data_IF_726656322730
#
_entry.id   IF_726656322730
#
_cell.length_a   1.000
_cell.length_b   1.000
_cell.length_c   1.000
_cell.angle_alpha   90.00
_cell.angle_beta   90.00
_cell.angle_gamma   90.00
#
_symmetry.space_group_name_H-M   'P 1'
#
loop_
_entity.id
_entity.type
_entity.pdbx_description
1 polymer ?
#
# COMPACT_ATOMS: atom_id res chain seq x y z
N UNK A 1 -56.84 13.16 -34.29
CA UNK A 1 -55.19 12.93 -34.39
C UNK A 1 -54.75 12.57 -32.84
N UNK A 2 -54.05 11.39 -32.29
CA UNK A 2 -53.56 10.71 -30.76
C UNK A 2 -52.12 11.10 -30.94
N UNK A 3 -51.31 11.83 -30.56
CA UNK A 3 -50.07 11.76 -29.85
C UNK A 3 -49.84 10.70 -29.11
N UNK A 4 -49.28 9.66 -29.16
CA UNK A 4 -48.35 8.81 -28.09
C UNK A 4 -47.16 9.07 -27.45
N UNK A 5 -46.70 9.54 -26.61
CA UNK A 5 -46.20 10.28 -25.91
C UNK A 5 -45.17 8.74 -25.33
N UNK A 6 -44.03 8.42 -25.92
CA UNK A 6 -43.27 6.72 -25.79
C UNK A 6 -42.17 7.35 -24.20
N UNK A 7 -42.58 6.55 -23.06
CA UNK A 7 -41.90 7.55 -22.43
C UNK A 7 -40.34 6.04 -22.40
N UNK A 8 -39.52 6.57 -22.81
CA UNK A 8 -38.07 6.32 -22.63
C UNK A 8 -37.57 6.05 -21.38
N UNK A 9 -37.61 4.63 -20.55
CA UNK A 9 -37.24 4.57 -19.58
C UNK A 9 -35.84 4.30 -19.99
N UNK A 10 -34.80 4.97 -19.31
CA UNK A 10 -33.46 5.26 -18.92
C UNK A 10 -32.94 4.15 -18.18
N UNK A 11 -33.06 3.08 -18.60
CA UNK A 11 -31.99 1.92 -17.74
C UNK A 11 -30.19 2.43 -17.06
N UNK A 12 -30.73 2.93 -16.09
CA UNK A 12 -29.40 3.21 -15.31
C UNK A 12 -28.68 1.97 -14.73
N UNK A 13 -27.65 1.63 -15.82
CA UNK A 13 -26.68 0.07 -15.16
C UNK A 13 -26.26 0.79 -13.96
N UNK A 14 -26.44 -0.24 -12.59
CA UNK A 14 -25.63 -0.47 -11.42
C UNK A 14 -24.73 -0.86 -12.41
N UNK A 15 -23.64 -0.27 -12.31
CA UNK A 15 -22.11 -0.52 -12.32
C UNK A 15 -22.20 -1.34 -10.95
N UNK A 16 -21.75 -2.59 -11.07
CA UNK A 16 -20.76 -3.72 -10.42
C UNK A 16 -20.74 -2.94 -9.15
N UNK A 17 -21.09 -3.73 -8.28
CA UNK A 17 -21.45 -3.86 -6.64
C UNK A 17 -20.81 -4.84 -6.24
N UNK A 18 -20.21 -6.05 -7.15
CA UNK A 18 -20.22 -7.73 -6.85
C UNK A 18 -18.66 -7.58 -7.01
N UNK A 19 -17.52 -6.99 -7.95
CA UNK A 19 -16.08 -7.53 -7.61
C UNK A 19 -15.49 -6.85 -6.12
N UNK A 20 -14.74 -8.57 -6.06
CA UNK A 20 -13.64 -7.63 -4.85
C UNK A 20 -12.86 -6.38 -4.88
N UNK A 21 -12.28 -5.51 -3.67
CA UNK A 21 -11.63 -4.50 -4.09
C UNK A 21 -10.42 -4.63 -4.45
N UNK A 22 -9.29 -3.87 -5.07
CA UNK A 22 -8.23 -4.41 -5.53
C UNK A 22 -7.20 -3.01 -4.97
N UNK A 23 -6.37 -4.03 -4.16
CA UNK A 23 -5.37 -3.39 -3.36
C UNK A 23 -4.18 -3.67 -4.21
N UNK A 24 -3.41 -2.10 -4.48
CA UNK A 24 -2.37 -1.90 -5.35
C UNK A 24 -0.73 -2.22 -4.10
N UNK A 25 0.16 -2.50 -4.37
CA UNK A 25 1.02 -2.42 -3.27
C UNK A 25 2.20 -1.91 -4.49
N UNK A 26 2.89 -0.65 -4.37
CA UNK A 26 3.91 -0.16 -5.03
C UNK A 26 4.77 0.10 -3.59
N UNK A 27 6.17 -1.28 -3.90
CA UNK A 27 6.81 -1.06 -2.88
C UNK A 27 8.55 -1.43 -3.43
N UNK A 28 9.20 -1.73 -2.60
CA UNK A 28 10.55 -1.75 -2.88
C UNK A 28 10.79 -3.46 -2.55
N UNK A 29 12.07 -3.92 -2.35
CA UNK A 29 12.27 -4.98 -1.84
C UNK A 29 11.58 -5.62 -0.88
N UNK A 30 11.60 -4.74 0.31
CA UNK A 30 11.02 -5.30 1.25
C UNK A 30 9.13 -5.83 0.96
N UNK A 31 9.08 -5.32 -0.11
CA UNK A 31 7.52 -6.13 -0.40
C UNK A 31 7.36 -6.88 -1.19
N UNK A 32 9.09 -6.81 -2.34
CA UNK A 32 8.98 -7.80 -3.43
C UNK A 32 9.68 -9.51 -2.92
N UNK A 33 9.77 -9.08 -2.03
CA UNK A 33 9.85 -10.96 -1.51
C UNK A 33 11.62 -10.97 -1.41
N UNK A 34 12.43 -9.91 -1.70
CA UNK A 34 13.75 -10.13 -1.87
C UNK A 34 14.51 -11.60 -0.86
N UNK A 35 15.23 -12.17 -1.46
CA UNK A 35 16.02 -13.18 -0.71
C UNK A 35 15.17 -14.19 -0.33
N UNK A 36 13.83 -14.52 -0.15
CA UNK A 36 12.94 -15.14 -0.01
C UNK A 36 12.02 -15.68 -1.31
N UNK A 37 11.37 -17.13 -1.01
CA UNK A 37 10.34 -17.52 -1.77
C UNK A 37 9.16 -16.58 -2.10
N UNK A 38 8.52 -15.69 -2.84
CA UNK A 38 7.72 -14.96 -3.09
C UNK A 38 6.45 -15.72 -2.04
N UNK A 39 6.15 -16.98 -2.40
CA UNK A 39 4.73 -16.98 -1.57
C UNK A 39 5.15 -16.56 0.16
N UNK A 40 6.00 -16.79 0.03
CA UNK A 40 6.52 -16.37 1.90
C UNK A 40 6.52 -14.73 2.32
N UNK A 41 6.06 -14.00 1.47
CA UNK A 41 6.60 -12.81 1.88
C UNK A 41 5.19 -12.23 1.94
N UNK A 42 4.84 -10.74 2.77
CA UNK A 42 4.07 -10.30 3.47
C UNK A 42 2.64 -9.55 2.50
N UNK A 43 2.99 -9.22 1.62
CA UNK A 43 2.01 -9.33 0.71
C UNK A 43 1.60 -10.25 0.12
N UNK A 44 1.64 -12.01 0.11
CA UNK A 44 1.79 -12.58 -0.17
C UNK A 44 0.45 -13.27 1.02
N UNK A 45 0.62 -12.93 2.22
CA UNK A 45 0.65 -13.64 3.15
C UNK A 45 -1.17 -12.77 3.18
N UNK A 46 -0.90 -11.61 2.59
CA UNK A 46 -2.11 -11.08 2.96
C UNK A 46 -2.92 -11.02 1.78
N UNK A 47 -2.48 -11.44 0.19
CA UNK A 47 -3.33 -12.08 -0.45
C UNK A 47 -4.25 -13.29 0.28
N UNK A 48 -3.51 -14.26 1.11
CA UNK A 48 -3.87 -15.56 1.86
C UNK A 48 -4.97 -14.74 2.90
N UNK A 49 -4.75 -14.07 3.71
CA UNK A 49 -5.69 -13.62 5.11
C UNK A 49 -6.94 -12.86 4.22
N UNK A 50 -6.64 -12.56 3.13
CA UNK A 50 -8.08 -11.62 2.95
C UNK A 50 -8.46 -12.97 1.96
N UNK A 51 -8.46 -14.29 1.70
CA UNK A 51 -8.84 -14.96 1.14
C UNK A 51 -10.38 -14.98 0.30
N UNK A 52 -9.40 -14.32 -1.10
CA UNK A 52 -10.91 -13.36 -1.88
C UNK A 52 -11.86 -12.66 -1.90
N UNK A 53 -11.53 -12.17 -0.61
CA UNK A 53 -12.55 -10.75 -0.29
C UNK A 53 -11.50 -9.22 -0.60
N UNK A 54 -10.63 -9.32 -1.11
CA UNK A 54 -9.90 -8.47 -2.15
C UNK A 54 -8.79 -9.13 -3.05
N UNK A 55 -8.58 -8.51 -4.72
CA UNK A 55 -7.41 -8.79 -5.42
C UNK A 55 -6.46 -8.10 -4.89
N UNK A 56 -4.96 -8.56 -4.30
CA UNK A 56 -4.10 -8.31 -4.03
C UNK A 56 -3.18 -7.96 -5.38
N UNK A 57 -2.60 -6.86 -6.02
CA UNK A 57 -1.62 -6.75 -6.68
C UNK A 57 -0.19 -6.37 -6.16
N UNK A 58 0.68 -7.31 -6.43
CA UNK A 58 2.06 -6.46 -6.31
C UNK A 58 2.64 -6.28 -7.11
N UNK A 59 2.98 -4.87 -7.24
CA UNK A 59 4.07 -4.59 -8.14
C UNK A 59 5.21 -3.41 -7.62
N UNK A 60 5.36 -4.52 -6.23
CA UNK A 60 6.96 -3.82 -5.99
C UNK A 60 8.43 -4.12 -6.91
N UNK A 61 9.12 -3.30 -6.60
CA UNK A 61 10.57 -4.05 -7.75
C UNK A 61 11.45 -3.46 -6.52
N UNK A 62 12.23 -4.89 -5.79
CA UNK A 62 13.40 -4.40 -5.45
C UNK A 62 14.69 -3.71 -5.82
N UNK A 63 14.96 -2.39 -4.88
CA UNK A 63 16.14 -1.88 -5.19
C UNK A 63 15.34 -0.19 -5.57
N UNK A 64 13.81 -0.26 -5.89
CA UNK A 64 13.38 0.51 -6.82
C UNK A 64 13.29 1.75 -5.55
N UNK A 65 13.38 3.66 -6.00
CA UNK A 65 13.45 4.70 -5.10
C UNK A 65 11.88 5.19 -5.20
N UNK A 66 12.18 6.29 -4.43
CA UNK A 66 10.50 7.08 -4.69
C UNK A 66 10.66 6.91 -6.29
N UNK A 67 11.33 7.93 -6.71
CA UNK A 67 11.31 8.55 -7.60
C UNK A 67 11.21 7.19 -9.28
N UNK A 68 11.85 5.97 -8.74
CA UNK A 68 10.67 5.05 -9.68
C UNK A 68 9.86 4.80 -9.34
N UNK A 69 9.08 4.79 -8.20
CA UNK A 69 7.71 4.38 -8.15
C UNK A 69 6.78 5.53 -8.81
N UNK A 70 7.37 6.62 -8.49
CA UNK A 70 6.62 7.83 -8.63
C UNK A 70 6.70 8.20 -10.53
N UNK A 71 7.31 7.67 -10.98
CA UNK A 71 7.09 7.65 -12.99
C UNK A 71 6.49 6.57 -13.34
N UNK A 72 6.54 5.31 -12.86
CA UNK A 72 5.74 4.34 -13.61
C UNK A 72 4.01 4.16 -12.63
N UNK A 73 3.62 4.66 -11.07
CA UNK A 73 2.17 4.16 -10.85
C UNK A 73 1.06 4.91 -11.66
N UNK A 74 0.87 5.97 -12.87
CA UNK A 74 0.28 6.51 -13.53
C UNK A 74 -0.12 5.08 -14.49
N UNK A 75 0.79 4.40 -14.89
CA UNK A 75 0.53 3.47 -15.43
C UNK A 75 0.00 1.96 -15.04
N UNK A 76 0.02 1.67 -13.73
CA UNK A 76 -0.17 0.95 -12.81
C UNK A 76 -1.88 1.20 -12.45
N UNK A 77 -2.02 2.46 -12.32
CA UNK A 77 -3.11 3.23 -11.61
C UNK A 77 -4.35 2.90 -13.03
N UNK A 78 -3.81 3.27 -14.06
CA UNK A 78 -4.69 3.06 -15.27
C UNK A 78 -4.87 1.24 -15.59
N UNK A 79 -3.95 0.36 -15.35
CA UNK A 79 -3.80 -0.44 -15.86
C UNK A 79 -5.04 -1.92 -14.45
N UNK A 80 -4.51 -1.06 -13.62
CA UNK A 80 -5.11 -2.16 -12.37
C UNK A 80 -6.40 -1.00 -11.52
N UNK A 81 -6.66 -0.24 -12.02
CA UNK A 81 -7.74 0.42 -11.44
C UNK A 81 -8.00 0.25 -9.84
N UNK A 82 -7.18 0.21 -9.10
CA UNK A 82 -7.17 -0.18 -7.43
C UNK A 82 -8.19 0.83 -6.61
N UNK A 83 -8.45 -0.23 -5.72
CA UNK A 83 -9.21 0.58 -5.26
C UNK A 83 -8.83 1.39 -3.74
N UNK A 84 -7.00 0.80 -3.15
CA UNK A 84 -6.64 1.12 -2.39
C UNK A 84 -5.06 0.68 -3.08
N UNK A 85 -4.30 2.28 -2.47
CA UNK A 85 -2.35 1.94 -3.16
C UNK A 85 -1.71 1.93 -1.31
N UNK A 86 -1.37 0.80 -1.46
CA UNK A 86 -0.27 0.59 -0.36
C UNK A 86 0.95 1.39 -1.09
N UNK A 87 1.82 2.57 -0.43
CA UNK A 87 3.10 3.04 -0.99
C UNK A 87 4.13 2.54 0.30
N UNK A 88 4.82 1.61 -0.16
CA UNK A 88 5.94 1.53 0.63
C UNK A 88 7.20 1.80 -0.51
N UNK A 89 7.74 2.78 -0.10
CA UNK A 89 8.86 3.18 -1.02
C UNK A 89 9.93 4.60 -0.25
N UNK A 90 10.97 4.34 -0.06
CA UNK A 90 11.81 5.95 0.37
C UNK A 90 12.93 4.75 0.81
N UNK A 91 13.04 3.63 0.99
CA UNK A 91 14.01 2.91 1.64
C UNK A 91 15.43 3.12 1.04
N UNK A 92 15.54 2.92 -0.54
CA UNK A 92 16.66 2.93 -1.12
C UNK A 92 16.59 4.37 -1.26
N UNK A 93 15.96 5.47 -1.08
CA UNK A 93 16.03 6.89 -1.12
C UNK A 93 17.00 7.18 0.24
N UNK A 94 16.74 6.68 1.63
CA UNK A 94 17.43 6.62 2.74
C UNK A 94 19.05 6.00 2.66
N UNK A 95 18.70 5.05 2.04
CA UNK A 95 20.04 4.34 2.19
C UNK A 95 21.40 4.56 1.07
N UNK A 96 20.73 5.42 0.22
CA UNK A 96 21.50 5.87 -1.09
C UNK A 96 21.66 7.77 -0.29
N UNK A 97 21.29 8.39 0.66
CA UNK A 97 21.44 9.49 1.23
C UNK A 97 20.86 10.34 0.69
N UNK A 98 19.71 10.20 0.01
CA UNK A 98 19.21 11.43 -1.23
C UNK A 98 18.57 12.16 -0.12
N UNK A 99 18.34 13.06 -0.57
CA UNK A 99 17.58 14.37 -0.09
C UNK A 99 16.20 14.10 0.72
N UNK A 100 15.76 14.02 1.48
CA UNK A 100 14.27 13.72 2.66
C UNK A 100 13.14 14.65 1.57
N UNK A 101 13.33 15.96 0.98
CA UNK A 101 12.62 16.89 0.60
C UNK A 101 12.61 16.17 -1.24
N UNK A 102 13.29 15.22 -1.78
CA UNK A 102 13.09 14.49 -3.31
C UNK A 102 12.15 13.20 -2.50
N UNK A 103 12.12 12.23 -1.48
CA UNK A 103 11.65 11.60 -1.33
C UNK A 103 9.70 12.31 -0.78
N UNK A 104 9.71 13.39 -0.11
CA UNK A 104 8.60 14.04 -0.19
C UNK A 104 8.12 14.25 -1.63
N UNK A 105 8.72 15.14 -2.16
CA UNK A 105 7.86 15.51 -3.78
C UNK A 105 7.34 13.96 -4.36
N UNK A 106 8.25 13.06 -4.26
CA UNK A 106 7.85 11.87 -5.08
C UNK A 106 6.99 11.39 -4.49
N UNK A 107 6.41 11.29 -3.33
CA UNK A 107 5.68 10.43 -2.74
C UNK A 107 4.25 11.69 -2.52
N UNK A 108 4.24 12.70 -2.60
CA UNK A 108 2.99 13.98 -2.58
C UNK A 108 2.84 13.32 -3.67
N UNK A 109 3.90 13.54 -4.89
CA UNK A 109 2.89 12.81 -6.31
C UNK A 109 2.13 11.57 -6.88
N UNK A 110 2.82 10.98 -5.81
CA UNK A 110 2.24 9.15 -6.15
C UNK A 110 0.62 9.19 -5.11
N UNK A 111 0.84 9.60 -3.93
CA UNK A 111 -0.36 10.35 -3.31
C UNK A 111 -1.46 11.16 -4.23
N UNK A 112 -1.04 12.40 -4.36
CA UNK A 112 -2.27 12.56 -5.46
C UNK A 112 -2.58 12.27 -6.70
N UNK A 113 -1.91 11.11 -7.62
CA UNK A 113 -2.00 10.62 -8.85
C UNK A 113 -3.05 9.35 -8.49
N UNK A 114 -2.97 8.66 -7.14
CA UNK A 114 -3.81 7.77 -6.18
C UNK A 114 -5.39 8.13 -6.27
N UNK A 115 -5.15 9.53 -5.46
CA UNK A 115 -6.35 10.02 -4.94
C UNK A 115 -7.14 10.87 -5.94
N UNK A 116 -6.44 11.29 -7.07
CA UNK A 116 -7.37 11.19 -8.18
C UNK A 116 -7.88 10.49 -9.46
N UNK A 117 -7.52 9.30 -9.22
CA UNK A 117 -7.79 8.27 -9.48
C UNK A 117 -9.17 7.54 -8.59
N UNK A 118 -9.23 8.16 -7.41
CA UNK A 118 -10.09 7.94 -6.37
C UNK A 118 -9.66 6.72 -5.72
N UNK A 119 -8.52 6.29 -5.43
CA UNK A 119 -7.88 5.44 -4.64
C UNK A 119 -7.60 5.74 -3.61
N UNK A 120 -7.99 4.90 -2.33
CA UNK A 120 -7.68 5.29 -0.68
C UNK A 120 -5.70 5.38 -0.86
N UNK A 121 -5.46 5.81 -0.07
CA UNK A 121 -3.96 5.68 0.13
C UNK A 121 -3.50 5.36 1.40
N UNK A 122 -2.54 4.12 1.92
CA UNK A 122 -1.98 3.46 3.08
C UNK A 122 -0.71 3.81 2.85
N UNK A 123 -0.05 4.78 3.54
CA UNK A 123 1.32 5.30 3.98
C UNK A 123 2.07 4.36 4.38
N UNK A 124 2.61 3.30 4.29
CA UNK A 124 4.17 2.56 4.56
C UNK A 124 5.43 3.50 5.11
N UNK A 125 5.26 3.48 6.41
CA UNK A 125 6.84 4.42 6.67
C UNK A 125 7.67 3.43 7.05
N UNK A 126 9.08 4.00 6.41
CA UNK A 126 10.72 3.14 6.34
C UNK A 126 11.58 4.26 7.35
N UNK A 127 11.95 3.15 8.13
CA UNK A 127 13.50 4.34 8.87
C UNK A 127 14.67 3.74 8.29
N UNK A 128 15.95 4.38 8.44
CA UNK A 128 17.10 3.88 8.50
C UNK A 128 18.09 3.44 9.21
N UNK A 129 18.96 2.91 8.94
CA UNK A 129 20.49 2.50 10.13
C UNK A 129 20.65 3.70 10.46
N UNK A 130 20.85 3.99 12.17
CA UNK A 130 21.33 4.90 13.11
C UNK A 130 22.64 5.70 12.20
N UNK A 131 23.46 4.72 11.50
CA UNK A 131 25.04 5.54 11.06
C UNK A 131 24.80 6.13 10.32
N UNK A 132 23.42 6.25 9.50
CA UNK A 132 23.58 8.03 8.94
C UNK A 132 23.20 8.94 9.59
N UNK A 133 23.22 9.17 11.11
CA UNK A 133 22.67 10.22 11.62
C UNK A 133 21.91 10.70 12.23
N UNK A 134 21.42 10.70 13.49
CA UNK A 134 19.87 11.38 13.65
C UNK A 134 19.18 12.30 13.17
N UNK A 135 19.99 13.77 12.81
CA UNK A 135 19.06 14.46 12.00
C UNK A 135 18.64 14.02 10.46
N UNK A 136 19.40 13.80 9.96
CA UNK A 136 19.20 12.88 8.16
C UNK A 136 17.66 11.79 8.80
N UNK A 137 18.29 10.80 9.57
CA UNK A 137 16.92 10.13 10.16
C UNK A 137 15.43 11.20 10.50
N UNK A 138 15.32 11.75 10.68
CA UNK A 138 14.58 12.26 11.67
C UNK A 138 13.64 13.26 10.35
N UNK A 139 14.68 14.24 9.79
CA UNK A 139 14.31 14.34 8.41
C UNK A 139 13.39 13.52 7.80
N UNK A 140 13.93 12.40 6.93
CA UNK A 140 13.61 11.03 6.37
C UNK A 140 12.15 10.90 6.84
N UNK A 141 12.07 10.04 8.52
CA UNK A 141 11.02 10.12 8.92
C UNK A 141 9.71 10.50 9.14
N UNK A 142 10.32 11.88 9.47
CA UNK A 142 9.39 12.99 9.49
C UNK A 142 8.59 13.43 7.79
N UNK A 143 9.31 12.75 6.87
CA UNK A 143 8.26 13.15 5.64
C UNK A 143 7.33 11.97 5.84
N UNK A 144 7.46 10.98 5.99
CA UNK A 144 5.71 10.18 6.19
C UNK A 144 5.06 10.82 7.19
N UNK A 145 5.15 10.84 8.27
CA UNK A 145 4.08 11.49 9.23
C UNK A 145 3.73 12.98 9.02
N UNK A 146 4.66 13.80 8.25
CA UNK A 146 3.57 15.19 7.69
C UNK A 146 2.86 14.75 6.66
N UNK A 147 3.20 14.10 5.53
CA UNK A 147 2.52 13.43 4.53
C UNK A 147 0.81 12.74 4.93
N UNK A 148 1.11 12.38 6.21
CA UNK A 148 -0.08 11.64 6.65
C UNK A 148 -0.94 12.80 7.19
N UNK A 149 -0.36 13.50 7.80
CA UNK A 149 -1.17 15.00 8.30
C UNK A 149 -1.69 15.48 7.36
N UNK A 150 -0.59 16.20 6.23
CA UNK A 150 -1.07 17.05 5.18
C UNK A 150 -2.31 16.77 4.09
N UNK A 151 -2.35 14.90 4.11
CA UNK A 151 -3.15 14.60 3.18
C UNK A 151 -4.55 13.38 3.68
N UNK A 152 -4.39 13.34 5.25
CA UNK A 152 -5.34 12.80 6.09
C UNK A 152 -5.13 11.31 5.76
N UNK A 153 -4.20 10.90 5.74
CA UNK A 153 -3.73 9.35 5.24
C UNK A 153 -3.91 8.70 6.25
N UNK A 154 -4.32 7.61 6.45
CA UNK A 154 -3.85 5.90 7.67
C UNK A 154 -2.16 5.93 7.03
N UNK A 155 -1.22 5.95 8.28
CA UNK A 155 0.01 5.51 8.44
C UNK A 155 0.73 4.45 9.12
N UNK A 156 1.25 3.70 8.70
CA UNK A 156 1.96 2.04 9.15
C UNK A 156 3.17 3.20 9.44
N UNK A 157 3.68 3.84 11.19
CA UNK A 157 4.68 4.81 11.10
C UNK A 157 5.79 4.06 10.65
N UNK A 158 6.29 3.03 10.92
CA UNK A 158 7.58 1.99 10.75
C UNK A 158 6.88 0.79 10.24
N UNK A 159 6.86 0.55 9.06
CA UNK A 159 7.37 -1.56 8.43
C UNK A 159 7.50 -2.39 9.19
N UNK A 160 8.86 -1.89 9.95
CA UNK A 160 9.73 -3.27 10.27
C UNK A 160 9.45 -2.78 11.56
N UNK A 161 8.56 -2.33 12.69
CA UNK A 161 8.46 -2.10 14.06
C UNK A 161 8.81 -3.46 14.68
N UNK A 162 9.61 -3.75 15.47
CA UNK A 162 10.41 -5.04 16.14
C UNK A 162 10.62 -6.12 15.21
N UNK A 163 11.52 -5.56 14.18
CA UNK A 163 11.90 -6.83 13.35
C UNK A 163 13.08 -6.23 12.74
N UNK A 164 13.59 -5.29 12.47
CA UNK A 164 14.96 -4.43 11.96
C UNK A 164 15.84 -4.31 13.03
N UNK A 165 15.75 -4.64 14.38
CA UNK A 165 17.20 -4.57 15.53
C UNK A 165 16.96 -6.46 15.90
N UNK A 166 15.86 -7.05 15.45
CA UNK A 166 16.54 -8.50 15.56
C UNK A 166 16.91 -9.55 14.33
N UNK A 167 18.51 -9.93 14.85
CA UNK A 167 19.45 -10.17 14.07
C UNK A 167 18.27 -11.89 13.23
N UNK A 168 17.83 -12.55 14.07
CA UNK A 168 16.88 -13.44 13.88
C UNK A 168 15.98 -13.63 12.57
N UNK A 169 15.29 -12.04 12.49
CA UNK A 169 14.43 -11.84 11.64
C UNK A 169 14.93 -11.07 10.23
N UNK A 170 16.09 -10.86 10.37
CA UNK A 170 16.81 -10.54 9.42
C UNK A 170 17.54 -11.34 8.69
N UNK A 171 17.85 -10.72 7.23
CA UNK A 171 19.23 -11.78 6.46
C UNK A 171 20.58 -11.29 6.94
N UNK A 172 21.15 -12.16 6.45
CA UNK A 172 22.96 -12.04 6.62
C UNK A 172 23.11 -10.45 6.23
N UNK A 173 21.98 -9.60 4.79
CA UNK A 173 22.52 -8.60 4.90
C UNK A 173 22.20 -7.09 6.35
N UNK A 174 21.54 -7.26 7.04
CA UNK A 174 21.05 -6.84 8.11
C UNK A 174 19.96 -5.88 7.50
N UNK A 175 19.31 -5.82 6.08
CA UNK A 175 18.68 -4.75 5.68
C UNK A 175 17.61 -5.24 5.72
N UNK A 176 17.25 -6.87 4.88
CA UNK A 176 15.81 -7.46 4.41
C UNK A 176 15.41 -8.40 5.64
N UNK A 177 14.26 -8.44 5.55
CA UNK A 177 13.78 -9.17 6.42
C UNK A 177 13.50 -10.72 6.03
N UNK A 178 13.48 -12.02 6.82
CA UNK A 178 13.79 -13.18 6.32
C UNK A 178 12.77 -13.75 6.13
N UNK A 179 12.34 -15.13 6.35
CA UNK A 179 10.79 -15.61 6.00
C UNK A 179 10.41 -15.67 7.29
N UNK A 180 10.79 -15.71 8.15
CA UNK A 180 10.11 -15.33 9.69
C UNK A 180 9.38 -14.55 9.97
N UNK A 181 10.12 -13.20 9.47
CA UNK A 181 9.69 -11.80 10.02
C UNK A 181 8.35 -11.50 9.45
N UNK A 182 8.33 -12.16 8.27
CA UNK A 182 7.11 -12.10 7.04
C UNK A 182 5.40 -11.44 7.30
N UNK A 183 4.80 -12.56 8.69
CA UNK A 183 3.64 -12.67 9.13
C UNK A 183 4.10 -11.03 10.16
N UNK A 184 4.90 -10.87 10.95
CA UNK A 184 5.18 -10.02 11.71
C UNK A 184 5.33 -8.38 11.14
N UNK A 185 5.69 -8.45 10.43
CA UNK A 185 5.44 -7.57 8.77
C UNK A 185 3.95 -7.06 8.51
N UNK A 186 3.32 -8.31 7.92
CA UNK A 186 2.08 -7.85 7.85
C UNK A 186 1.01 -8.06 9.49
N UNK A 187 1.40 -7.80 10.40
CA UNK A 187 0.64 -7.73 11.73
C UNK A 187 1.10 -5.68 11.91
N UNK A 188 2.45 -5.74 11.55
CA UNK A 188 2.38 -4.18 11.53
C UNK A 188 1.59 -3.20 10.69
N UNK A 189 0.88 -4.01 9.39
CA UNK A 189 0.70 -3.18 8.13
C UNK A 189 -1.04 -3.73 8.26
N UNK A 190 -1.50 -4.77 9.30
CA UNK A 190 -3.01 -4.74 9.52
C UNK A 190 -4.11 -3.71 10.07
N UNK A 191 -3.60 -3.60 10.93
CA UNK A 191 -4.81 -2.55 12.16
C UNK A 191 -4.78 -0.78 11.13
N UNK A 192 -3.90 -0.22 10.51
CA UNK A 192 -3.71 0.11 9.61
C UNK A 192 -4.72 -0.23 8.21
N UNK A 193 -4.62 -1.21 7.88
CA UNK A 193 -4.75 -1.61 6.67
C UNK A 193 -7.09 -1.60 6.63
N UNK A 194 -6.93 -2.61 7.59
CA UNK A 194 -8.29 -3.54 8.61
C UNK A 194 -9.57 -1.96 8.17
N UNK A 195 -9.27 -0.88 8.37
CA UNK A 195 -10.55 0.37 8.24
C UNK A 195 -10.66 0.47 7.04
N UNK A 196 -9.62 0.51 6.00
CA UNK A 196 -9.67 0.92 4.06
C UNK A 196 -10.47 -0.26 3.92
N UNK A 197 -10.17 -1.39 4.48
CA UNK A 197 -10.63 -2.41 3.50
C UNK A 197 -12.45 -2.66 3.99
N UNK A 198 -12.65 -1.91 5.15
CA UNK A 198 -14.46 -2.17 5.60
C UNK A 198 -15.21 -0.87 4.85
N UNK A 199 -14.25 0.53 4.98
CA UNK A 199 -14.83 1.84 4.17
C UNK A 199 -14.89 1.34 2.50
N UNK A 200 -14.31 0.50 2.11
CA UNK A 200 -14.12 0.51 0.90
C UNK A 200 -15.06 -0.73 0.33
N UNK A 201 -15.79 -1.38 1.57
CA UNK A 201 -16.10 -3.16 1.06
C UNK A 201 -16.82 -3.19 2.55
N UNK A 202 -18.21 -2.35 2.35
CA UNK A 202 -19.05 -2.61 3.56
C UNK A 202 -19.17 -4.26 3.47
N UNK A 203 -19.18 -4.96 4.63
CA UNK A 203 -19.35 -6.77 5.45
C UNK A 203 -20.81 -6.78 4.60
N UNK A 204 -21.07 -7.21 3.91
CA UNK A 204 -22.53 -7.81 3.20
C UNK A 204 -22.84 -8.24 5.00
N UNK A 205 -23.17 -8.04 5.92
CA UNK A 205 -23.77 -8.71 6.91
C UNK A 205 -25.02 -10.11 6.46
N UNK A 206 -24.37 -11.31 6.58
CA UNK A 206 -25.19 -12.46 6.55
C UNK A 206 -26.55 -12.52 7.34
N UNK A 207 -27.12 -12.16 6.32
CA UNK A 207 -28.69 -12.29 6.82
C UNK A 207 -29.11 -13.02 6.18
N UNK A 208 -29.70 -14.43 7.11
CA UNK A 208 -30.16 -15.41 6.46
C UNK A 208 -29.82 -16.85 6.29
N UNK A 209 -29.37 -17.53 7.83
CA UNK A 209 -29.83 -18.91 7.86
C UNK A 209 -30.14 -18.70 9.34
N UNK A 210 -31.33 -18.58 9.21
CA UNK A 210 -32.32 -19.54 10.32
C UNK A 210 -33.55 -19.12 10.18
N UNK A 211 -34.43 -20.16 9.33
CA UNK A 211 -35.76 -20.96 9.86
C UNK A 211 -35.23 -22.65 8.84
#
# INVERSE_FOLDING_TARGET
MVWTLGLLLLLAGTAGADAPPRLLVVGDSLSAAYGIEARQGWVALLAQRLDGRAEVINASISGETSGGGAARLPDLLGQHAPDIVLLELGGNDGLRGLPPGQLRANLTRMIEASQAATAEVLLLGIDIPPNYGQAYRDAFTGVFHRLADDYDLLLVPFLLEGIALDSELMQSDGIHPNAAAQPLILDNVWPALEPLLSETWPTRTRNGEHE
#
